data_IF_661111761852
#
_entry.id   IF_661111761852
#
_cell.length_a   1.000
_cell.length_b   1.000
_cell.length_c   1.000
_cell.angle_alpha   90.00
_cell.angle_beta   90.00
_cell.angle_gamma   90.00
#
_symmetry.space_group_name_H-M   'P 1'
#
loop_
_entity.id
_entity.type
_entity.pdbx_description
1 polymer ?
#
# COMPACT_ATOMS: atom_id res chain seq x y z
N UNK A 1 -0.47 -11.51 -23.56
CA UNK A 1 -0.21 -11.23 -22.62
C UNK A 1 -1.03 -11.04 -21.22
N UNK A 2 -0.95 -10.97 -19.93
CA UNK A 2 -1.82 -10.83 -19.00
C UNK A 2 -1.52 -8.96 -18.97
N UNK A 3 -2.44 -8.39 -18.52
CA UNK A 3 -2.50 -7.17 -18.19
C UNK A 3 -1.30 -6.66 -17.05
N UNK A 4 -0.48 -5.80 -17.68
CA UNK A 4 0.37 -5.14 -16.39
C UNK A 4 -0.82 -4.51 -15.37
N UNK A 5 -0.39 -4.52 -14.17
CA UNK A 5 -1.35 -4.28 -12.75
C UNK A 5 -0.33 -3.37 -12.16
N UNK A 6 -0.99 -2.28 -11.74
CA UNK A 6 -0.12 -1.00 -10.90
C UNK A 6 -0.74 -1.03 -9.65
N UNK A 7 -0.10 -0.86 -8.32
CA UNK A 7 -0.71 -1.16 -7.39
C UNK A 7 -0.74 0.46 -6.77
N UNK A 8 -1.86 0.69 -6.60
CA UNK A 8 -2.01 1.93 -5.39
C UNK A 8 -3.24 1.54 -4.64
N UNK A 9 -2.37 2.80 -3.46
CA UNK A 9 -2.63 2.70 -2.20
C UNK A 9 -3.02 4.04 -2.29
N UNK A 10 -4.48 3.91 -2.09
CA UNK A 10 -4.92 5.77 -1.59
C UNK A 10 -5.04 5.66 -0.11
N UNK A 11 -4.65 7.02 0.21
CA UNK A 11 -4.52 7.75 1.51
C UNK A 11 -6.02 7.61 1.97
N UNK A 12 -6.32 7.64 3.90
CA UNK A 12 -7.20 7.24 4.01
C UNK A 12 -8.55 8.39 3.44
N UNK A 13 -8.22 9.61 3.29
CA UNK A 13 -9.40 10.80 3.31
C UNK A 13 -9.40 10.31 1.76
N UNK A 14 -8.71 9.87 1.12
CA UNK A 14 -8.87 9.65 -1.08
C UNK A 14 -9.58 8.24 -1.33
N UNK A 15 -9.75 7.35 -0.36
CA UNK A 15 -10.16 6.27 -0.74
C UNK A 15 -11.67 5.98 -1.26
N UNK A 16 -12.55 6.81 -1.03
CA UNK A 16 -13.82 6.51 -1.16
C UNK A 16 -14.03 7.22 -2.61
N UNK A 17 -12.98 8.10 -2.95
CA UNK A 17 -13.00 8.97 -3.98
C UNK A 17 -12.35 8.01 -5.12
N UNK A 18 -11.42 7.43 -4.50
CA UNK A 18 -10.36 6.69 -5.46
C UNK A 18 -11.53 5.12 -6.02
N UNK A 19 -12.30 4.96 -4.70
CA UNK A 19 -12.84 3.70 -4.94
C UNK A 19 -14.83 3.88 -6.31
N UNK A 20 -14.79 5.23 -6.16
CA UNK A 20 -15.95 5.58 -6.87
C UNK A 20 -14.88 5.72 -8.59
N UNK A 21 -14.12 6.40 -8.86
CA UNK A 21 -12.99 6.14 -9.83
C UNK A 21 -12.92 4.70 -10.45
N UNK A 22 -13.05 4.17 -9.56
CA UNK A 22 -12.25 2.67 -9.94
C UNK A 22 -13.18 1.82 -10.38
N UNK A 23 -14.63 1.69 -9.82
CA UNK A 23 -16.17 1.65 -10.02
C UNK A 23 -16.42 2.23 -11.62
N UNK A 24 -16.05 2.91 -12.22
CA UNK A 24 -16.62 3.92 -13.05
C UNK A 24 -15.64 3.02 -14.27
N UNK A 25 -14.37 2.59 -14.08
CA UNK A 25 -13.98 2.42 -15.29
C UNK A 25 -13.97 0.73 -16.08
N UNK A 26 -13.41 0.72 -17.23
CA UNK A 26 -13.85 -0.69 -17.74
C UNK A 26 -12.72 -0.50 -18.98
N UNK A 27 -11.61 -1.26 -18.46
CA UNK A 27 -12.00 -2.62 -18.08
C UNK A 27 -12.00 -2.33 -16.59
N UNK A 28 -12.66 -2.80 -15.23
CA UNK A 28 -12.81 -2.73 -13.91
C UNK A 28 -11.46 -2.88 -13.25
N UNK A 29 -11.47 -1.55 -12.39
CA UNK A 29 -10.24 -2.15 -11.85
C UNK A 29 -10.47 -3.19 -10.58
N UNK A 30 -9.52 -3.31 -10.50
CA UNK A 30 -9.70 -4.84 -9.04
C UNK A 30 -9.65 -4.03 -7.86
N UNK A 31 -9.65 -4.65 -6.80
CA UNK A 31 -9.76 -4.51 -5.52
C UNK A 31 -8.80 -5.33 -4.94
N UNK A 32 -6.89 -5.49 -4.73
CA UNK A 32 -6.47 -6.58 -4.39
C UNK A 32 -6.04 -6.14 -2.79
N UNK A 33 -6.32 -5.22 -2.12
CA UNK A 33 -6.67 -5.60 -0.50
C UNK A 33 -7.31 -4.63 -0.09
N UNK A 34 -7.76 -4.47 1.21
CA UNK A 34 -8.30 -3.22 1.32
C UNK A 34 -7.98 -1.91 1.54
N UNK A 35 -6.63 -1.65 1.38
CA UNK A 35 -5.98 -0.80 1.18
C UNK A 35 -5.45 -0.49 -0.36
N UNK A 36 -5.52 -1.47 -1.26
CA UNK A 36 -4.65 -1.79 -2.15
C UNK A 36 -5.69 -2.02 -3.55
N UNK A 37 -5.72 -0.86 -4.78
CA UNK A 37 -6.28 -1.62 -5.87
C UNK A 37 -5.22 -1.98 -7.57
N UNK A 38 -5.76 -2.79 -7.65
CA UNK A 38 -5.04 -3.44 -8.71
C UNK A 38 -5.43 -2.73 -10.22
N UNK A 39 -4.82 -1.29 -10.51
CA UNK A 39 -4.98 -0.56 -11.55
C UNK A 39 -4.14 -1.25 -13.16
N UNK A 40 -5.15 -1.50 -14.33
CA UNK A 40 -4.47 -1.45 -15.70
C UNK A 40 -3.42 -0.65 -15.68
N UNK A 41 -2.26 -0.62 -16.53
CA UNK A 41 -1.41 0.49 -16.72
C UNK A 41 -1.86 1.03 -17.31
N UNK A 42 -2.92 0.85 -18.93
CA UNK A 42 -3.34 1.86 -19.64
C UNK A 42 -4.63 2.60 -19.02
N UNK A 43 -4.84 2.43 -17.90
CA UNK A 43 -6.14 3.14 -16.68
C UNK A 43 -5.13 4.12 -15.94
N UNK A 44 -3.89 3.77 -15.61
CA UNK A 44 -3.12 4.31 -14.76
C UNK A 44 -3.16 5.84 -15.41
N UNK A 45 -2.97 5.96 -16.49
CA UNK A 45 -2.04 7.39 -17.02
C UNK A 45 -3.64 8.14 -17.79
N UNK A 46 -4.84 7.63 -17.18
CA UNK A 46 -6.12 8.83 -17.53
C UNK A 46 -6.33 8.76 -16.06
N UNK A 47 -6.10 8.28 -14.45
CA UNK A 47 -6.61 8.52 -13.43
C UNK A 47 -6.36 10.29 -12.91
N UNK A 48 -7.32 10.74 -12.45
CA UNK A 48 -7.26 12.08 -12.42
C UNK A 48 -5.90 12.31 -10.62
N UNK A 49 -4.83 13.25 -11.08
CA UNK A 49 -3.83 13.43 -10.35
C UNK A 49 -3.93 13.50 -8.81
N UNK A 50 -5.31 14.30 -8.56
CA UNK A 50 -5.66 15.07 -7.42
C UNK A 50 -5.86 13.58 -6.28
N UNK A 51 -5.71 12.25 -7.00
CA UNK A 51 -6.18 10.62 -6.47
C UNK A 51 -4.76 10.57 -6.22
N UNK A 52 -4.27 10.84 -7.19
CA UNK A 52 -2.30 10.12 -7.01
C UNK A 52 -1.82 10.96 -5.83
N UNK A 53 -2.11 12.32 -4.89
CA UNK A 53 -1.51 13.04 -4.36
C UNK A 53 -1.37 12.72 -2.57
N UNK A 54 -0.33 11.74 -2.66
CA UNK A 54 -0.31 11.35 -1.41
C UNK A 54 -0.19 9.72 -1.04
N UNK A 55 -0.60 9.43 -2.65
CA UNK A 55 -1.03 7.74 -2.47
C UNK A 55 0.66 7.18 -2.27
N UNK A 56 0.14 5.87 -2.70
CA UNK A 56 1.68 5.17 -2.75
C UNK A 56 1.42 4.31 -3.91
N UNK A 57 2.39 3.97 -4.98
CA UNK A 57 2.58 3.72 -6.00
C UNK A 57 3.66 2.54 -6.53
N UNK A 58 2.99 1.39 -6.20
CA UNK A 58 3.98 0.11 -6.38
C UNK A 58 5.04 0.33 -5.26
N UNK A 59 4.54 0.98 -4.25
CA UNK A 59 5.62 1.26 -2.61
C UNK A 59 6.40 2.16 -3.28
N UNK A 60 5.82 3.20 -3.73
CA UNK A 60 6.49 4.42 -4.01
C UNK A 60 5.46 5.82 -3.68
N UNK A 61 5.89 6.13 -3.04
CA UNK A 61 5.10 7.76 -3.18
C UNK A 61 5.10 8.58 -4.40
N UNK A 62 3.45 8.94 -4.58
CA UNK A 62 3.74 9.41 -5.79
C UNK A 62 4.08 10.73 -5.82
N UNK A 63 4.76 11.20 -6.75
CA UNK A 63 5.21 12.62 -6.93
C UNK A 63 4.42 13.29 -7.58
N UNK A 64 3.74 14.84 -7.82
CA UNK A 64 3.50 15.34 -9.09
C UNK A 64 4.67 15.68 -10.23
N UNK A 65 4.25 15.79 -11.57
CA UNK A 65 5.23 16.53 -12.17
C UNK A 65 5.36 17.59 -12.05
N UNK A 66 4.48 18.15 -11.36
CA UNK A 66 4.84 19.73 -11.09
C UNK A 66 5.72 20.39 -9.91
N UNK A 67 5.45 18.90 -8.58
CA UNK A 67 6.78 18.86 -7.61
C UNK A 67 7.99 18.80 -8.24
N UNK A 68 7.80 17.54 -8.77
CA UNK A 68 9.35 17.08 -9.55
C UNK A 68 9.99 18.12 -10.44
N UNK A 69 9.36 18.91 -11.18
CA UNK A 69 9.82 20.05 -11.95
C UNK A 69 10.15 21.40 -11.00
N UNK A 70 9.57 21.44 -9.51
CA UNK A 70 9.75 22.70 -8.86
C UNK A 70 11.12 22.15 -7.73
N UNK A 71 10.81 20.77 -7.92
CA UNK A 71 12.37 20.11 -7.05
C UNK A 71 13.77 20.04 -7.97
N UNK A 72 13.38 19.94 -9.48
CA UNK A 72 14.44 19.82 -9.90
C UNK A 72 14.87 21.64 -10.79
N UNK A 73 14.08 22.08 -10.24
CA UNK A 73 14.30 23.74 -10.58
C UNK A 73 14.65 24.78 -8.91
N UNK A 74 15.61 24.17 -8.32
CA UNK A 74 16.68 25.23 -7.75
C UNK A 74 17.62 23.91 -7.35
N UNK A 75 18.49 23.47 -8.49
CA UNK A 75 19.88 22.69 -8.29
C UNK A 75 20.53 22.99 -9.48
N UNK A 76 20.59 23.65 -10.70
CA UNK A 76 21.36 24.97 -11.10
C UNK A 76 22.20 25.72 -10.58
N UNK A 77 21.95 25.74 -9.18
CA UNK A 77 22.78 27.04 -8.47
C UNK A 77 22.97 26.36 -6.93
N UNK A 78 24.10 25.95 -7.18
CA UNK A 78 24.55 25.17 -5.68
C UNK A 78 24.57 23.65 -5.22
N UNK A 79 26.36 23.36 -5.41
CA UNK A 79 26.79 22.44 -5.81
C UNK A 79 26.29 21.34 -4.50
N UNK A 80 25.55 19.47 -4.81
CA UNK A 80 25.75 18.79 -4.44
C UNK A 80 27.38 18.64 -5.01
N UNK A 81 28.47 18.70 -5.30
CA UNK A 81 29.22 17.89 -5.94
C UNK A 81 29.26 16.18 -5.61
N UNK A 82 28.73 15.92 -6.28
CA UNK A 82 29.04 14.10 -6.46
C UNK A 82 30.51 13.76 -6.28
N UNK A 83 30.58 14.27 -4.97
CA UNK A 83 32.31 14.00 -4.84
C UNK A 83 32.44 12.37 -4.51
N UNK A 84 32.82 11.98 -5.68
CA UNK A 84 32.83 10.56 -5.42
C UNK A 84 33.46 9.55 -6.98
N UNK A 85 33.08 10.25 -7.95
CA UNK A 85 33.48 9.30 -9.32
C UNK A 85 34.27 10.61 -9.93
N UNK A 86 35.33 11.07 -9.40
CA UNK A 86 36.39 12.13 -10.35
C UNK A 86 37.79 11.97 -9.79
N UNK A 87 37.91 11.47 -8.47
CA UNK A 87 39.19 11.85 -7.79
C UNK A 87 39.95 9.99 -8.80
N UNK A 88 41.47 11.00 -9.60
CA UNK A 88 42.40 9.68 -9.75
C UNK A 88 42.30 8.50 -9.05
N UNK A 89 42.32 7.14 -8.81
CA UNK A 89 42.37 6.42 -7.85
C UNK A 89 43.65 6.26 -7.64
N UNK A 90 43.98 7.00 -6.11
CA UNK A 90 45.21 6.65 -5.69
C UNK A 90 45.10 5.16 -5.15
N UNK A 91 46.28 4.60 -6.26
CA UNK A 91 47.21 3.19 -5.41
C UNK A 91 47.08 3.37 -3.64
N UNK A 92 46.51 3.18 -2.43
CA UNK A 92 47.49 2.94 -1.27
C UNK A 92 48.37 2.17 -1.03
N UNK A 93 49.42 3.12 -1.30
CA UNK A 93 50.58 2.41 -0.79
C UNK A 93 51.04 1.74 0.74
N UNK A 94 50.98 0.86 0.86
CA UNK A 94 50.60 0.03 2.44
C UNK A 94 52.58 0.53 3.33
N UNK A 95 51.82 1.15 3.87
CA UNK A 95 52.83 1.71 5.23
C UNK A 95 52.45 3.43 5.08
N UNK A 96 51.87 4.24 4.05
CA UNK A 96 51.64 5.85 4.46
C UNK A 96 50.89 5.54 5.51
N UNK A 97 50.25 6.41 6.41
CA UNK A 97 49.44 6.87 7.55
C UNK A 97 48.20 7.78 6.56
N UNK A 98 47.62 7.11 6.84
CA UNK A 98 45.93 8.07 6.43
C UNK A 98 45.77 9.52 7.14
N UNK A 99 45.21 10.03 5.83
CA UNK A 99 45.35 11.88 5.69
C UNK A 99 44.32 11.54 6.89
N UNK A 100 44.57 12.62 7.74
CA UNK A 100 44.19 12.98 8.97
C UNK A 100 42.46 13.59 8.46
N UNK A 101 41.36 12.99 9.19
CA UNK A 101 40.02 13.93 8.40
C UNK A 101 39.70 14.99 9.49
N UNK A 102 39.88 16.41 9.16
CA UNK A 102 39.53 17.89 9.51
C UNK A 102 38.06 17.45 10.23
N UNK A 103 38.85 17.76 11.79
CA UNK A 103 37.58 18.18 13.07
C UNK A 103 36.21 18.33 12.54
N UNK A 104 36.08 19.06 11.63
CA UNK A 104 34.64 19.67 11.27
C UNK A 104 34.01 18.94 10.24
N UNK A 105 34.44 17.57 10.10
CA UNK A 105 33.66 16.32 9.33
C UNK A 105 32.86 16.12 10.35
N UNK A 106 33.26 16.20 11.20
CA UNK A 106 32.23 15.65 12.64
C UNK A 106 31.40 16.93 12.86
N UNK A 107 29.95 16.48 13.13
CA UNK A 107 28.94 17.57 13.66
C UNK A 107 29.19 17.99 15.08
N UNK A 108 28.85 18.81 15.26
CA UNK A 108 29.39 18.86 17.04
C UNK A 108 28.46 18.38 17.83
N UNK A 109 28.59 17.70 18.98
CA UNK A 109 27.69 16.50 19.70
C UNK A 109 28.07 14.95 18.67
N UNK A 110 28.74 14.69 17.84
CA UNK A 110 29.31 13.24 17.87
C UNK A 110 29.79 12.76 18.94
N UNK A 111 29.06 12.18 20.16
CA UNK A 111 29.43 11.50 21.04
C UNK A 111 30.12 9.93 20.73
N UNK A 112 31.38 9.57 20.58
CA UNK A 112 31.60 8.17 19.75
C UNK A 112 30.88 7.04 21.06
N UNK A 113 29.44 6.64 20.64
CA UNK A 113 28.90 5.17 21.33
C UNK A 113 29.88 4.20 21.48
N UNK A 114 29.87 3.75 22.77
CA UNK A 114 30.63 2.62 23.03
C UNK A 114 30.66 1.39 22.13
N UNK A 115 31.12 0.94 22.01
CA UNK A 115 31.51 -0.33 21.07
C UNK A 115 30.51 -1.34 21.96
N UNK A 116 29.07 -1.90 20.84
CA UNK A 116 28.43 -2.47 21.62
C UNK A 116 29.21 -3.92 21.45
N UNK A 117 29.20 -4.39 22.72
CA UNK A 117 29.40 -5.70 23.23
C UNK A 117 29.05 -7.04 21.94
N UNK A 118 29.16 -7.29 20.70
CA UNK A 118 28.48 -8.25 20.19
C UNK A 118 28.84 -9.94 20.83
N UNK A 119 28.56 -9.67 22.17
CA UNK A 119 28.80 -11.30 22.73
C UNK A 119 27.81 -11.42 23.87
N UNK A 120 26.49 -11.88 22.67
CA UNK A 120 25.45 -12.62 23.54
C UNK A 120 24.31 -13.31 22.46
N UNK A 121 25.12 -13.96 21.40
CA UNK A 121 24.16 -15.04 20.58
C UNK A 121 23.97 -16.55 21.73
N UNK A 122 23.02 -16.17 22.22
CA UNK A 122 22.59 -17.48 23.24
C UNK A 122 21.17 -17.25 23.22
N UNK A 123 20.90 -18.73 22.21
CA UNK A 123 19.71 -19.71 22.18
C UNK A 123 18.13 -19.07 22.61
N UNK A 124 17.14 -18.98 21.50
CA UNK A 124 16.19 -19.28 21.35
C UNK A 124 15.76 -19.81 20.59
N UNK A 125 14.96 -21.30 20.98
CA UNK A 125 15.10 -22.40 19.92
C UNK A 125 13.77 -21.47 18.92
N UNK A 126 13.47 -22.58 18.02
CA UNK A 126 12.31 -22.32 17.26
C UNK A 126 11.04 -23.26 17.82
N UNK A 127 9.86 -22.41 18.51
CA UNK A 127 9.01 -23.23 18.80
C UNK A 127 7.48 -23.61 17.54
N UNK A 128 8.00 -25.12 17.62
CA UNK A 128 7.27 -25.73 16.68
C UNK A 128 5.98 -25.91 17.46
N UNK A 129 4.37 -24.63 16.92
CA UNK A 129 3.50 -24.82 17.93
C UNK A 129 2.00 -24.62 16.66
N UNK A 130 1.39 -26.59 16.26
CA UNK A 130 0.23 -26.52 15.52
C UNK A 130 -0.51 -25.96 16.80
N UNK A 131 -1.72 -24.95 15.89
CA UNK A 131 -2.91 -25.15 15.77
C UNK A 131 -3.63 -24.91 14.87
N UNK A 132 -4.92 -25.87 14.84
CA UNK A 132 -6.00 -26.57 14.00
C UNK A 132 -6.00 -25.04 13.15
N UNK A 133 -7.01 -25.22 11.71
CA UNK A 133 -8.21 -25.21 11.17
C UNK A 133 -9.56 -24.46 12.13
N UNK A 134 -10.63 -24.33 12.17
CA UNK A 134 -11.65 -24.22 12.39
C UNK A 134 -12.59 -23.27 11.49
N UNK A 135 -14.01 -23.76 11.06
CA UNK A 135 -14.52 -22.94 10.22
C UNK A 135 -15.73 -22.65 10.82
N UNK A 136 -16.48 -22.19 10.32
CA UNK A 136 -18.42 -21.75 10.85
C UNK A 136 -18.18 -20.96 11.87
N UNK A 137 -19.33 -19.97 12.38
CA UNK A 137 -20.55 -20.25 12.13
C UNK A 137 -20.94 -18.27 11.78
N UNK A 138 -21.75 -18.04 10.81
CA UNK A 138 -23.31 -17.78 10.62
C UNK A 138 -24.20 -17.94 11.89
N UNK A 139 -24.14 -16.39 12.24
CA UNK A 139 -24.89 -16.17 13.74
C UNK A 139 -25.99 -15.66 13.01
N UNK A 140 -26.66 -16.89 12.81
CA UNK A 140 -28.32 -17.12 12.63
C UNK A 140 -29.12 -16.55 13.81
N UNK A 141 -29.39 -15.25 14.47
CA UNK A 141 -30.35 -14.80 14.74
C UNK A 141 -31.19 -15.29 14.87
N UNK A 142 -31.89 -16.01 16.30
CA UNK A 142 -33.14 -16.79 15.98
C UNK A 142 -34.27 -15.65 16.79
N UNK A 143 -35.26 -15.61 15.62
CA UNK A 143 -36.43 -14.94 15.67
C UNK A 143 -37.44 -16.19 15.21
N UNK A 144 -38.03 -16.41 16.49
CA UNK A 144 -39.61 -17.23 16.64
C UNK A 144 -41.02 -16.16 15.33
N UNK A 145 -41.47 -16.99 14.66
CA UNK A 145 -43.00 -16.36 14.50
C UNK A 145 -43.43 -15.98 13.17
N UNK A 146 -42.91 -15.94 12.36
CA UNK A 146 -43.71 -15.74 10.96
C UNK A 146 -43.04 -16.33 9.65
N UNK A 147 -43.90 -17.10 8.72
CA UNK A 147 -43.00 -17.70 7.88
C UNK A 147 -43.71 -16.74 6.81
N UNK A 148 -42.69 -15.79 6.57
CA UNK A 148 -42.73 -14.45 5.59
C UNK A 148 -42.82 -14.87 3.65
N UNK A 149 -43.81 -14.62 3.29
CA UNK A 149 -44.46 -15.46 2.03
C UNK A 149 -44.42 -14.38 1.37
N UNK A 150 -43.57 -14.67 0.37
CA UNK A 150 -44.11 -13.52 -1.37
C UNK A 150 -45.09 -13.95 -2.03
N UNK A 151 -45.53 -13.05 -1.97
CA UNK A 151 -46.77 -12.77 -2.36
C UNK A 151 -47.30 -12.94 -4.12
N UNK A 152 -46.27 -13.23 -4.62
CA UNK A 152 -46.41 -13.11 -6.34
C UNK A 152 -45.88 -14.59 -6.26
N UNK A 153 -45.36 -15.42 -5.48
CA UNK A 153 -44.42 -16.72 -6.05
C UNK A 153 -44.76 -17.71 -4.96
N UNK A 154 -45.60 -17.20 -3.56
CA UNK A 154 -45.87 -18.05 -2.44
C UNK A 154 -44.27 -18.46 -2.28
N UNK A 155 -43.13 -18.50 -2.08
CA UNK A 155 -42.60 -19.03 -1.60
C UNK A 155 -41.88 -18.27 -0.26
N UNK A 156 -41.61 -19.25 0.62
CA UNK A 156 -41.27 -19.07 2.55
C UNK A 156 -40.12 -18.71 2.46
N UNK A 157 -40.15 -17.66 3.12
CA UNK A 157 -38.58 -16.65 3.59
C UNK A 157 -38.78 -16.79 5.43
N UNK A 158 -37.20 -17.15 5.50
CA UNK A 158 -36.96 -16.82 7.13
C UNK A 158 -37.15 -15.03 7.36
N UNK A 159 -36.97 -14.44 6.75
CA UNK A 159 -37.01 -13.26 7.45
C UNK A 159 -38.10 -12.34 6.19
N UNK A 160 -38.26 -10.84 6.54
CA UNK A 160 -39.29 -9.73 6.11
C UNK A 160 -38.34 -9.46 4.89
N UNK A 161 -36.95 -9.07 5.67
CA UNK A 161 -35.82 -8.69 4.43
C UNK A 161 -35.36 -9.81 3.32
N UNK A 162 -35.47 -10.89 3.51
CA UNK A 162 -35.22 -12.00 2.37
C UNK A 162 -36.58 -11.82 1.48
N UNK A 163 -37.81 -11.65 2.21
CA UNK A 163 -38.87 -12.10 0.97
C UNK A 163 -38.64 -10.20 0.22
N UNK A 164 -39.07 -9.31 0.95
CA UNK A 164 -38.57 -8.23 0.37
C UNK A 164 -37.12 -7.85 -1.09
N UNK A 165 -36.14 -8.34 -0.16
CA UNK A 165 -34.95 -8.74 -1.87
C UNK A 165 -35.53 -9.59 -2.72
N UNK A 166 -35.68 -10.43 -2.38
CA UNK A 166 -36.40 -11.71 -3.15
C UNK A 166 -37.51 -11.01 -4.76
N UNK A 167 -37.98 -10.18 -3.93
CA UNK A 167 -39.60 -9.71 -4.37
C UNK A 167 -39.05 -8.29 -5.50
N UNK A 168 -38.22 -7.65 -5.23
CA UNK A 168 -36.94 -6.91 -6.38
C UNK A 168 -36.09 -7.45 -7.21
N UNK A 169 -35.88 -8.30 -6.76
CA UNK A 169 -34.92 -9.49 -7.54
C UNK A 169 -35.88 -10.18 -8.73
N UNK A 170 -36.50 -10.79 -8.43
CA UNK A 170 -36.73 -12.11 -8.92
C UNK A 170 -38.50 -11.44 -9.60
N UNK A 171 -39.10 -10.58 -9.37
CA UNK A 171 -40.39 -9.67 -9.70
C UNK A 171 -40.46 -7.90 -10.27
N UNK A 172 -39.30 -7.61 -10.68
CA UNK A 172 -38.99 -6.53 -10.98
C UNK A 172 -40.35 -6.10 -11.63
N UNK A 173 -41.34 -6.06 -12.13
CA UNK A 173 -42.57 -5.52 -12.51
C UNK A 173 -43.31 -5.60 -12.46
N UNK A 174 -43.60 -6.11 -10.73
CA UNK A 174 -45.03 -6.37 -10.05
C UNK A 174 -45.02 -5.46 -8.85
#
# INVERSE_FOLDING_TARGET
>A
MPPELIRVQPTAALRREFALWAVAQNPKVRTASHYDFAVPADQFIHMPEHLLIGSVVDGHRYVSPDEDQAQKEPADSGGAELLGVGLPEREGIPGEPLPEVPAEAYPAGAEPTPAADTTALEDAQPGEGSDSSDQADGNDDQGDGGEFTCDVCSRPFKSERGRDTHRRQAHPEA
#
